data_IF_692892403217
#
_entry.id   IF_692892403217
#
_cell.length_a   1.000
_cell.length_b   1.000
_cell.length_c   1.000
_cell.angle_alpha   90.00
_cell.angle_beta   90.00
_cell.angle_gamma   90.00
#
_symmetry.space_group_name_H-M   'P 1'
#
loop_
_entity.id
_entity.type
_entity.pdbx_description
1 polymer ?
#
# COMPACT_ATOMS: atom_id res chain seq x y z
N UNK A 1 41.29 -3.97 -60.71
CA UNK A 1 40.15 -4.46 -59.40
C UNK A 1 39.79 -4.12 -58.92
N UNK A 2 38.53 -4.27 -59.00
CA UNK A 2 37.05 -3.42 -58.72
C UNK A 2 36.45 -3.66 -57.24
N UNK A 3 35.93 -2.21 -56.49
CA UNK A 3 35.50 -1.84 -56.11
C UNK A 3 34.49 -2.81 -55.54
N UNK A 4 34.54 -2.87 -54.36
CA UNK A 4 34.19 -3.34 -52.97
C UNK A 4 33.31 -3.20 -51.81
N UNK A 5 33.60 -1.59 -52.00
CA UNK A 5 32.29 -0.99 -51.17
C UNK A 5 31.33 -0.37 -51.44
N UNK A 6 30.40 -1.26 -51.38
CA UNK A 6 28.89 -0.97 -51.86
C UNK A 6 28.34 -1.08 -50.61
N UNK A 7 28.33 0.23 -49.82
CA UNK A 7 27.81 0.04 -48.77
C UNK A 7 26.32 1.25 -48.35
N UNK A 8 24.87 0.51 -48.38
CA UNK A 8 23.99 1.52 -48.51
C UNK A 8 24.21 2.47 -47.43
N UNK A 9 24.42 3.91 -47.94
CA UNK A 9 24.55 4.90 -47.59
C UNK A 9 22.75 5.65 -46.89
N UNK A 10 22.39 4.45 -46.02
CA UNK A 10 21.22 4.92 -45.52
C UNK A 10 21.82 4.76 -43.91
N UNK A 11 22.69 5.57 -43.51
CA UNK A 11 22.96 5.55 -42.26
C UNK A 11 22.18 6.92 -41.78
N UNK A 12 20.81 6.86 -40.98
CA UNK A 12 19.91 7.81 -40.62
C UNK A 12 20.82 8.18 -39.03
N UNK A 13 21.61 9.42 -38.72
CA UNK A 13 22.16 9.60 -37.41
C UNK A 13 20.64 10.40 -37.26
N UNK A 14 20.77 10.48 -35.34
CA UNK A 14 20.07 11.48 -35.03
C UNK A 14 20.32 12.44 -34.81
N UNK A 15 19.56 13.62 -35.31
CA UNK A 15 19.93 15.41 -34.96
C UNK A 15 20.54 15.26 -33.76
N UNK A 16 21.19 16.59 -33.12
CA UNK A 16 21.46 16.69 -32.22
C UNK A 16 20.31 17.76 -31.59
N UNK A 17 18.97 18.73 -32.38
CA UNK A 17 17.92 18.60 -32.31
C UNK A 17 16.81 17.78 -31.69
N UNK A 18 16.97 17.22 -32.05
CA UNK A 18 15.80 15.72 -31.99
C UNK A 18 16.17 14.90 -30.76
N UNK A 19 17.65 15.00 -30.68
CA UNK A 19 17.77 14.30 -29.35
C UNK A 19 17.41 15.44 -28.11
N UNK A 20 17.60 16.87 -28.37
CA UNK A 20 17.88 18.08 -27.18
C UNK A 20 15.98 17.96 -27.00
N UNK A 21 15.53 18.19 -28.07
CA UNK A 21 13.64 18.50 -27.87
C UNK A 21 13.15 17.05 -27.38
N UNK A 22 13.53 15.60 -26.95
CA UNK A 22 13.22 14.70 -26.49
C UNK A 22 13.65 14.76 -25.02
N UNK A 23 14.54 15.38 -24.61
CA UNK A 23 14.79 15.56 -23.10
C UNK A 23 14.21 16.85 -22.96
N UNK A 24 14.25 17.77 -23.51
CA UNK A 24 13.25 19.02 -23.19
C UNK A 24 11.85 18.49 -22.61
N UNK A 25 10.73 17.57 -23.98
CA UNK A 25 9.75 16.91 -23.66
C UNK A 25 9.49 15.92 -22.47
N UNK A 26 10.36 15.24 -22.05
CA UNK A 26 11.09 14.40 -21.02
C UNK A 26 10.65 15.33 -19.96
N UNK A 27 11.42 16.20 -19.52
CA UNK A 27 11.61 17.31 -18.63
C UNK A 27 10.47 17.52 -18.26
N UNK A 28 9.52 17.99 -18.80
CA UNK A 28 8.07 18.42 -18.84
C UNK A 28 7.43 17.78 -18.58
N UNK A 29 7.05 16.68 -18.65
CA UNK A 29 6.30 15.75 -18.84
C UNK A 29 6.59 14.35 -16.83
N UNK A 30 7.69 14.83 -16.84
CA UNK A 30 8.54 14.24 -15.98
C UNK A 30 8.24 15.29 -13.98
N UNK A 31 8.58 16.79 -14.37
CA UNK A 31 8.02 17.20 -13.56
C UNK A 31 6.56 17.41 -13.10
N UNK A 32 6.32 17.23 -13.88
CA UNK A 32 4.50 17.34 -13.04
C UNK A 32 4.40 15.76 -12.81
N UNK A 33 4.75 14.74 -12.76
CA UNK A 33 4.41 13.37 -11.74
C UNK A 33 5.14 13.74 -10.79
N UNK A 34 6.89 14.24 -10.53
CA UNK A 34 7.28 14.53 -9.42
C UNK A 34 6.67 15.70 -8.13
N UNK A 35 5.84 16.40 -8.72
CA UNK A 35 5.29 17.60 -7.77
C UNK A 35 4.04 16.23 -7.14
N UNK A 36 3.51 15.28 -7.36
CA UNK A 36 2.17 14.78 -7.00
C UNK A 36 2.81 12.90 -6.37
N UNK A 37 3.83 13.25 -6.50
CA UNK A 37 4.49 11.57 -6.04
C UNK A 37 4.23 11.40 -4.55
N UNK A 38 3.97 12.90 -3.68
CA UNK A 38 4.31 12.58 -2.31
C UNK A 38 2.88 11.53 -1.59
N UNK A 39 1.59 12.24 -1.87
CA UNK A 39 0.10 12.13 -2.00
C UNK A 39 0.14 10.61 -2.29
N UNK A 40 0.72 10.34 -3.60
CA UNK A 40 0.52 9.17 -4.13
C UNK A 40 1.10 7.92 -3.20
N UNK A 41 2.16 7.66 -3.12
CA UNK A 41 3.20 7.25 -1.76
C UNK A 41 2.19 7.04 -0.52
N UNK A 42 1.93 8.56 -0.48
CA UNK A 42 0.83 8.00 1.13
C UNK A 42 -0.67 7.21 1.25
N UNK A 43 -1.16 7.56 -0.07
CA UNK A 43 -2.28 6.81 -0.31
C UNK A 43 -1.68 5.56 -1.02
N UNK A 44 -0.70 4.69 -1.28
CA UNK A 44 -0.25 3.91 -1.58
C UNK A 44 -0.03 2.56 -0.14
N UNK A 45 0.33 3.55 1.17
CA UNK A 45 1.08 2.94 2.01
C UNK A 45 -0.71 2.97 2.90
N UNK A 46 -1.60 3.66 2.87
CA UNK A 46 -2.99 3.68 3.17
C UNK A 46 -3.88 2.70 2.84
N UNK A 47 -3.25 2.10 1.30
CA UNK A 47 -4.03 0.85 0.54
C UNK A 47 -3.64 -0.14 1.08
N UNK A 48 -1.70 -0.48 1.07
CA UNK A 48 -1.52 -1.47 1.26
C UNK A 48 -1.61 -2.03 2.46
N UNK A 49 -1.95 -1.20 4.09
CA UNK A 49 -2.39 -1.38 5.31
C UNK A 49 -3.71 -1.53 5.46
N UNK A 50 -4.62 -0.60 4.12
CA UNK A 50 -5.98 -1.68 4.28
C UNK A 50 -5.91 -3.33 4.18
N UNK A 51 -5.46 -3.31 3.20
CA UNK A 51 -5.04 -4.85 2.30
C UNK A 51 -5.08 -6.01 3.47
N UNK A 52 -3.78 -5.57 4.00
CA UNK A 52 -3.16 -6.13 5.11
C UNK A 52 -4.50 -6.37 6.31
N UNK A 53 -5.38 -5.85 6.78
CA UNK A 53 -5.85 -5.84 7.37
C UNK A 53 -7.70 -7.02 6.90
N UNK A 54 -7.32 -6.47 5.76
CA UNK A 54 -8.58 -7.50 4.87
C UNK A 54 -8.17 -8.89 5.30
N UNK A 55 -7.05 -8.98 5.04
CA UNK A 55 -6.29 -10.36 5.16
C UNK A 55 -6.62 -10.98 6.70
N UNK A 56 -6.42 -10.23 7.71
CA UNK A 56 -7.24 -10.66 9.21
C UNK A 56 -8.56 -11.03 9.61
N UNK A 57 -9.41 -10.36 8.72
CA UNK A 57 -10.88 -10.17 8.27
C UNK A 57 -11.20 -11.47 8.69
N UNK A 58 -10.94 -12.11 7.72
CA UNK A 58 -11.16 -13.91 7.51
C UNK A 58 -11.29 -14.55 8.56
N UNK A 59 -10.26 -14.57 9.31
CA UNK A 59 -9.91 -15.29 10.74
C UNK A 59 -10.85 -14.58 11.56
N UNK A 60 -10.73 -13.11 11.62
CA UNK A 60 -11.88 -12.37 12.79
C UNK A 60 -13.35 -12.84 12.41
N UNK A 61 -14.02 -12.82 10.89
CA UNK A 61 -15.15 -12.91 10.71
C UNK A 61 -15.32 -14.62 11.03
N UNK A 62 -14.21 -15.76 11.24
CA UNK A 62 -14.74 -16.91 11.04
C UNK A 62 -14.82 -17.25 13.22
N UNK A 63 -13.92 -16.31 14.00
CA UNK A 63 -13.68 -15.79 15.03
C UNK A 63 -15.78 -15.84 15.53
N UNK A 64 -16.16 -14.75 14.89
CA UNK A 64 -17.45 -14.35 15.15
C UNK A 64 -18.51 -15.14 14.72
N UNK A 65 -18.40 -16.40 14.14
CA UNK A 65 -18.75 -17.14 13.27
C UNK A 65 -19.35 -18.58 14.23
N UNK A 66 -18.23 -18.68 15.30
CA UNK A 66 -17.94 -19.04 15.64
C UNK A 66 -18.75 -19.08 17.35
N UNK A 67 -19.09 -18.16 17.82
CA UNK A 67 -19.22 -17.24 19.05
C UNK A 67 -18.76 -16.98 19.65
N UNK A 68 -17.49 -16.64 18.96
CA UNK A 68 -15.86 -16.04 19.67
C UNK A 68 -16.07 -14.87 20.02
N UNK A 69 -15.28 -13.91 20.74
CA UNK A 69 -14.88 -12.75 20.64
C UNK A 69 -13.32 -12.39 20.45
N UNK A 70 -13.52 -11.60 19.49
CA UNK A 70 -12.25 -10.88 18.99
C UNK A 70 -11.50 -10.37 20.17
N UNK A 71 -10.08 -10.87 20.71
CA UNK A 71 -8.87 -10.28 21.11
C UNK A 71 -8.22 -9.02 20.60
N UNK A 72 -8.95 -7.58 20.41
CA UNK A 72 -8.17 -6.67 19.50
C UNK A 72 -6.64 -6.67 20.37
N UNK A 73 -5.52 -6.22 19.72
CA UNK A 73 -4.57 -6.11 19.80
C UNK A 73 -4.59 -4.47 21.00
N UNK A 74 -3.91 -4.58 22.25
CA UNK A 74 -3.63 -3.21 22.72
C UNK A 74 -2.98 -2.16 22.03
N UNK A 75 -3.57 -0.75 22.96
CA UNK A 75 -2.97 0.42 21.92
C UNK A 75 -2.00 0.56 22.18
N UNK A 76 -1.15 1.08 20.60
CA UNK A 76 0.47 1.17 20.66
C UNK A 76 0.76 -0.25 20.40
N UNK A 77 0.09 -1.30 19.83
CA UNK A 77 0.86 -2.32 19.61
C UNK A 77 1.31 -2.39 18.23
N UNK A 78 1.93 -3.51 17.70
CA UNK A 78 2.53 -3.25 16.43
C UNK A 78 1.98 -4.82 15.81
N UNK A 79 1.29 -5.31 16.97
CA UNK A 79 0.67 -7.26 16.56
C UNK A 79 1.33 -8.26 17.42
N UNK A 80 0.92 -9.04 17.31
CA UNK A 80 0.71 -10.14 19.04
C UNK A 80 -0.36 -10.45 19.52
N UNK A 81 -0.50 -11.39 20.56
CA UNK A 81 -1.76 -11.81 21.04
C UNK A 81 -2.54 -12.10 20.16
N UNK A 82 -3.69 -13.24 20.44
CA UNK A 82 -4.41 -14.18 19.66
C UNK A 82 -5.10 -13.12 18.85
N UNK A 83 -6.17 -13.58 17.94
CA UNK A 83 -6.67 -12.68 17.50
C UNK A 83 -8.24 -12.84 17.51
N UNK A 84 -8.41 -14.04 18.30
CA UNK A 84 -9.77 -14.83 19.24
C UNK A 84 -9.39 -15.36 20.41
N UNK A 85 -10.09 -15.51 21.49
CA UNK A 85 -10.59 -15.32 22.59
C UNK A 85 -9.89 -16.80 23.25
N UNK A 86 -10.04 -17.95 22.26
CA UNK A 86 -9.26 -19.60 22.66
C UNK A 86 -8.58 -19.55 21.15
N UNK A 87 -8.14 -18.25 20.55
CA UNK A 87 -7.46 -18.80 19.27
C UNK A 87 -5.89 -19.15 19.22
N UNK A 88 -4.31 -19.53 18.43
CA UNK A 88 -3.69 -19.27 18.47
C UNK A 88 -3.10 -18.62 17.60
N UNK A 89 -3.76 -17.73 16.30
CA UNK A 89 -3.46 -17.50 15.59
C UNK A 89 -3.16 -15.53 15.91
N UNK A 90 -2.08 -15.40 15.90
CA UNK A 90 -1.24 -14.03 16.75
C UNK A 90 -2.26 -12.40 15.43
N UNK A 91 -2.12 -11.39 16.07
CA UNK A 91 -2.42 -10.44 14.74
C UNK A 91 -0.89 -10.68 14.41
N UNK A 92 -1.30 -10.24 13.34
CA UNK A 92 0.39 -9.76 12.30
C UNK A 92 0.90 -8.53 12.83
N UNK A 93 1.92 -8.86 12.21
CA UNK A 93 3.04 -7.31 12.64
C UNK A 93 2.63 -6.97 11.67
N UNK A 94 2.52 -5.22 12.10
CA UNK A 94 2.46 -4.32 10.79
C UNK A 94 3.51 -3.35 11.25
N UNK A 95 3.58 -2.63 9.38
CA UNK A 95 4.57 -1.63 9.42
C UNK A 95 4.98 -0.34 10.55
N UNK A 96 5.49 0.05 11.40
CA UNK A 96 5.57 1.22 12.21
C UNK A 96 5.04 2.30 11.98
N UNK A 97 4.87 2.48 10.59
CA UNK A 97 3.84 3.53 10.32
C UNK A 97 2.26 3.71 10.79
N UNK A 98 2.19 2.21 10.98
CA UNK A 98 0.93 2.33 11.88
C UNK A 98 0.89 1.78 13.31
N UNK A 99 0.00 1.52 13.96
CA UNK A 99 -0.42 0.93 15.52
C UNK A 99 -1.80 0.61 15.54
N UNK A 100 -2.04 -0.41 16.31
CA UNK A 100 -3.25 -0.93 16.66
C UNK A 100 -4.08 0.04 17.70
N UNK A 101 -4.72 0.54 17.27
CA UNK A 101 -5.29 1.90 19.04
C UNK A 101 -6.16 1.13 19.44
N UNK A 102 -6.24 -0.16 19.67
CA UNK A 102 -7.53 -0.87 20.18
C UNK A 102 -8.46 -1.42 19.54
N UNK A 103 -9.74 -1.81 20.15
CA UNK A 103 -10.81 -1.92 19.87
C UNK A 103 -11.96 -2.59 20.47
N UNK A 104 -13.16 -3.31 20.28
CA UNK A 104 -13.85 -3.54 20.96
C UNK A 104 -14.12 -5.36 20.55
N UNK A 105 -14.80 -5.94 21.10
CA UNK A 105 -15.04 -7.71 21.09
C UNK A 105 -14.97 -8.19 19.50
N UNK A 106 -15.33 -7.24 19.00
CA UNK A 106 -15.56 -7.96 17.00
C UNK A 106 -15.04 -6.65 16.41
N UNK A 107 -14.56 -5.95 17.12
CA UNK A 107 -13.57 -4.43 15.51
C UNK A 107 -12.71 -3.63 16.33
N UNK A 108 -11.45 -3.59 15.93
CA UNK A 108 -10.37 -3.29 16.12
C UNK A 108 -9.42 -1.98 14.79
N UNK A 109 -8.87 -1.50 15.56
CA UNK A 109 -8.92 0.39 14.61
C UNK A 109 -7.47 -0.36 14.64
N UNK A 110 -6.65 0.33 13.34
CA UNK A 110 -5.29 1.09 12.83
C UNK A 110 -5.19 2.24 12.37
N UNK A 111 -4.27 2.80 13.43
CA UNK A 111 -3.98 4.19 13.52
C UNK A 111 -2.76 4.34 12.61
N UNK A 112 -2.72 5.25 11.64
CA UNK A 112 -1.22 5.25 10.44
C UNK A 112 -0.91 6.55 10.56
N UNK A 113 0.37 6.60 9.98
CA UNK A 113 1.23 8.56 9.62
C UNK A 113 0.58 8.86 10.77
N UNK A 114 0.75 8.82 11.97
CA UNK A 114 0.46 9.80 13.30
C UNK A 114 -0.61 10.55 13.36
N UNK A 115 -1.84 9.40 13.18
CA UNK A 115 -3.47 10.12 12.96
C UNK A 115 -3.57 11.01 11.64
N UNK A 116 -3.05 10.74 10.70
CA UNK A 116 -3.48 10.65 9.19
C UNK A 116 -4.27 9.90 8.13
N UNK A 117 -4.52 8.98 8.82
CA UNK A 117 -5.68 8.00 8.43
C UNK A 117 -5.89 6.68 9.28
N UNK A 118 -7.07 6.38 9.78
CA UNK A 118 -7.28 5.49 10.55
C UNK A 118 -8.18 4.36 9.62
N UNK A 119 -7.87 3.06 10.35
CA UNK A 119 -8.47 1.89 9.50
C UNK A 119 -9.57 1.37 10.73
N UNK A 120 -10.73 1.41 10.85
CA UNK A 120 -11.33 0.80 11.20
C UNK A 120 -12.22 -0.09 10.90
N UNK A 121 -12.19 -1.53 11.65
CA UNK A 121 -12.46 -3.26 10.94
C UNK A 121 -13.68 -3.23 12.03
N UNK A 122 -14.26 -4.15 11.73
CA UNK A 122 -15.80 -4.70 12.09
C UNK A 122 -15.75 -6.21 11.41
N UNK A 123 -15.93 -7.36 11.86
CA UNK A 123 -16.15 -8.29 11.47
C UNK A 123 -17.47 -8.81 11.89
N UNK A 124 -18.64 -7.67 12.76
CA UNK A 124 -20.15 -8.17 12.24
C UNK A 124 -20.40 -8.21 11.04
N UNK A 125 -19.75 -6.58 10.11
CA UNK A 125 -19.78 -6.16 9.14
C UNK A 125 -19.26 -6.76 8.04
N UNK A 126 -17.92 -7.84 8.19
CA UNK A 126 -16.94 -8.44 7.81
C UNK A 126 -16.36 -7.55 6.65
N UNK A 127 -16.35 -6.04 7.06
CA UNK A 127 -15.44 -4.87 6.86
C UNK A 127 -15.01 -4.23 7.34
N UNK A 128 -13.71 -3.23 6.65
CA UNK A 128 -12.66 -2.62 7.08
C UNK A 128 -13.23 -1.45 6.43
N UNK A 129 -13.43 0.30 7.07
CA UNK A 129 -13.19 1.16 6.33
C UNK A 129 -11.77 2.01 6.93
N UNK A 130 -11.49 2.81 6.21
CA UNK A 130 -10.00 3.67 5.61
C UNK A 130 -11.06 5.60 5.62
N UNK A 131 -10.24 6.23 7.12
CA UNK A 131 -10.78 7.28 6.87
C UNK A 131 -9.80 8.28 6.74
N UNK A 132 -9.61 9.09 6.25
CA UNK A 132 -8.34 9.65 5.56
C UNK A 132 -7.65 9.27 4.79
N UNK A 133 -7.79 7.94 3.79
CA UNK A 133 -7.53 7.25 2.57
C UNK A 133 -8.57 8.12 1.68
#
# INVERSE_FOLDING_TARGET
>A
MNNIFSGNKNKAGFTLVELLLVIAIIGILASVIFLNMGSMRQRAKAVAALENQKGVMGIAVDCYLHNKNITPPGSGSLGGGSICEDGTTPWPEIDRSCQYAGGTVNGWTVDCSEGRYVINCDATTGGCKCEGC
#
